data_IF_417970957356
#
_entry.id   IF_417970957356
#
_cell.length_a   1.000
_cell.length_b   1.000
_cell.length_c   1.000
_cell.angle_alpha   90.00
_cell.angle_beta   90.00
_cell.angle_gamma   90.00
#
_symmetry.space_group_name_H-M   'P 1'
#
loop_
_entity.id
_entity.type
_entity.pdbx_description
1 polymer ?
#
# COMPACT_ATOMS: atom_id res chain seq x y z
N UNK A 1 -65.48 -43.02 9.89
CA UNK A 1 -65.65 -42.54 8.30
C UNK A 1 -63.82 -42.10 8.31
N UNK A 2 -63.04 -43.13 7.67
CA UNK A 2 -61.54 -42.80 7.16
C UNK A 2 -61.43 -43.38 6.02
N UNK A 3 -61.12 -41.87 5.53
CA UNK A 3 -60.69 -42.08 3.80
C UNK A 3 -59.30 -42.33 3.89
N UNK A 4 -58.70 -43.42 3.25
CA UNK A 4 -57.40 -43.59 2.45
C UNK A 4 -57.68 -42.52 1.06
N UNK A 5 -56.09 -42.12 1.33
CA UNK A 5 -55.31 -41.35 0.21
C UNK A 5 -54.31 -41.91 -0.06
N UNK A 6 -53.67 -42.87 -1.13
CA UNK A 6 -52.44 -43.28 -1.52
C UNK A 6 -51.93 -42.20 -2.20
N UNK A 7 -50.52 -41.60 -1.60
CA UNK A 7 -49.72 -41.05 -2.46
C UNK A 7 -48.82 -42.08 -3.37
N UNK A 8 -49.01 -42.20 -4.45
CA UNK A 8 -47.99 -42.53 -5.49
C UNK A 8 -47.43 -41.43 -5.92
N UNK A 9 -45.73 -41.34 -5.97
CA UNK A 9 -45.11 -40.12 -6.53
C UNK A 9 -44.86 -40.86 -8.44
N UNK A 10 -44.33 -39.51 -9.01
CA UNK A 10 -43.74 -39.51 -10.06
C UNK A 10 -42.35 -38.35 -10.00
N UNK A 11 -41.28 -39.19 -10.22
CA UNK A 11 -39.73 -38.62 -10.68
C UNK A 11 -40.25 -37.19 -11.65
N UNK A 12 -40.17 -36.49 -11.55
CA UNK A 12 -39.92 -35.36 -12.31
C UNK A 12 -38.53 -34.45 -12.52
N UNK A 13 -37.18 -35.21 -13.42
CA UNK A 13 -36.08 -34.52 -13.27
C UNK A 13 -36.66 -33.34 -14.19
N UNK A 14 -36.62 -32.00 -14.00
CA UNK A 14 -36.73 -30.68 -14.20
C UNK A 14 -35.55 -30.15 -14.56
N UNK A 15 -35.11 -30.32 -16.21
CA UNK A 15 -33.99 -29.16 -16.87
C UNK A 15 -34.79 -27.69 -16.25
N UNK A 16 -33.72 -26.92 -15.46
CA UNK A 16 -34.22 -25.32 -14.90
C UNK A 16 -32.59 -25.11 -16.10
N UNK A 17 -33.44 -24.42 -17.42
CA UNK A 17 -32.61 -23.82 -17.85
C UNK A 17 -33.07 -22.13 -17.38
N UNK A 18 -32.41 -21.58 -16.66
CA UNK A 18 -32.65 -19.91 -15.72
C UNK A 18 -31.90 -19.35 -17.22
N UNK A 19 -32.84 -18.68 -18.27
CA UNK A 19 -32.91 -17.72 -18.75
C UNK A 19 -32.50 -16.39 -17.96
N UNK A 20 -31.90 -15.65 -18.10
CA UNK A 20 -31.78 -14.10 -17.87
C UNK A 20 -30.93 -13.17 -18.95
N UNK A 21 -31.90 -13.11 -19.79
CA UNK A 21 -30.84 -11.96 -21.29
C UNK A 21 -32.00 -10.71 -20.20
N UNK A 22 -31.59 -9.82 -20.02
CA UNK A 22 -31.71 -8.20 -19.72
C UNK A 22 -30.33 -7.56 -20.34
N UNK A 23 -30.20 -7.38 -21.61
CA UNK A 23 -29.00 -6.89 -22.22
C UNK A 23 -29.21 -4.75 -21.93
N UNK A 24 -28.62 -4.59 -20.91
CA UNK A 24 -28.79 -3.25 -21.43
C UNK A 24 -27.51 -2.70 -21.81
N UNK A 25 -27.67 -2.25 -23.07
CA UNK A 25 -26.82 -1.60 -23.85
C UNK A 25 -26.04 -0.06 -23.40
N UNK A 26 -25.03 -0.14 -22.84
CA UNK A 26 -24.25 0.69 -22.75
C UNK A 26 -23.67 0.70 -23.32
N UNK A 27 -23.25 1.66 -24.66
CA UNK A 27 -22.33 2.12 -25.36
C UNK A 27 -21.36 3.21 -24.54
N UNK A 28 -20.01 2.58 -24.17
CA UNK A 28 -19.25 3.30 -23.79
C UNK A 28 -18.07 3.67 -24.89
N UNK A 29 -18.13 5.04 -24.70
CA UNK A 29 -17.08 5.67 -26.01
C UNK A 29 -15.59 5.31 -25.42
N UNK A 30 -14.95 4.51 -25.89
CA UNK A 30 -13.52 4.09 -25.36
C UNK A 30 -12.50 5.30 -26.27
N UNK A 31 -12.33 5.80 -24.92
CA UNK A 31 -10.61 6.64 -25.42
C UNK A 31 -9.67 5.72 -25.52
N UNK A 32 -8.83 6.03 -25.96
CA UNK A 32 -7.36 5.04 -26.56
C UNK A 32 -6.43 5.07 -25.07
N UNK A 33 -6.88 4.30 -24.34
CA UNK A 33 -5.78 3.89 -23.47
C UNK A 33 -4.13 3.53 -23.60
N UNK A 34 -3.74 4.67 -23.13
CA UNK A 34 -2.29 4.30 -24.12
C UNK A 34 -1.26 3.22 -23.73
N UNK A 35 -0.88 2.68 -24.58
CA UNK A 35 0.10 1.39 -24.48
C UNK A 35 0.90 1.00 -23.04
N UNK A 36 1.36 2.03 -22.59
CA UNK A 36 2.40 2.41 -21.46
C UNK A 36 1.54 1.61 -20.14
N UNK A 37 0.12 2.24 -20.42
CA UNK A 37 -0.62 1.61 -19.20
C UNK A 37 -1.38 0.01 -19.29
N UNK A 38 -1.22 -0.06 -20.25
CA UNK A 38 -1.47 -1.66 -20.52
C UNK A 38 -0.33 -2.78 -19.91
N UNK A 39 0.70 -1.75 -20.37
CA UNK A 39 2.04 -2.95 -19.99
C UNK A 39 2.05 -3.24 -18.69
N UNK A 40 1.61 -2.45 -17.58
CA UNK A 40 1.64 -2.42 -16.12
C UNK A 40 0.58 -3.06 -15.55
N UNK A 41 -0.88 -3.08 -16.01
CA UNK A 41 -1.57 -4.24 -15.88
C UNK A 41 -1.39 -5.56 -16.69
N UNK A 42 -0.56 -6.60 -15.59
CA UNK A 42 -0.59 -7.79 -15.91
C UNK A 42 -2.25 -8.49 -16.02
N UNK A 43 -2.64 -8.19 -17.11
CA UNK A 43 -3.74 -9.24 -17.32
C UNK A 43 -4.48 -10.24 -16.14
N UNK A 44 -5.45 -9.84 -15.74
CA UNK A 44 -5.88 -11.16 -14.69
C UNK A 44 -6.44 -12.19 -16.05
N UNK A 45 -5.49 -13.26 -16.24
CA UNK A 45 -5.67 -14.00 -17.30
C UNK A 45 -6.80 -14.99 -16.20
N UNK A 46 -8.00 -15.77 -16.96
CA UNK A 46 -8.82 -16.47 -16.86
C UNK A 46 -8.70 -17.87 -17.37
N UNK A 47 -7.77 -17.76 -18.44
CA UNK A 47 -6.92 -19.20 -18.50
C UNK A 47 -6.05 -19.50 -17.68
N UNK A 48 -4.84 -18.97 -17.32
CA UNK A 48 -4.18 -19.48 -15.87
C UNK A 48 -4.55 -19.90 -15.14
N UNK A 49 -6.19 -19.11 -14.65
CA UNK A 49 -6.61 -19.95 -13.46
C UNK A 49 -7.26 -21.97 -13.43
N UNK A 50 -7.73 -21.53 -15.08
CA UNK A 50 -8.19 -22.89 -15.69
C UNK A 50 -7.31 -23.62 -15.64
N UNK A 51 -6.17 -23.55 -16.41
CA UNK A 51 -5.22 -24.56 -16.35
C UNK A 51 -4.68 -24.98 -14.81
N UNK A 52 -4.17 -23.71 -13.62
CA UNK A 52 -3.85 -24.31 -12.66
C UNK A 52 -4.69 -25.07 -11.56
N UNK A 53 -6.53 -25.25 -12.29
CA UNK A 53 -7.20 -25.51 -11.08
C UNK A 53 -7.35 -27.08 -11.78
N UNK A 54 -7.32 -27.42 -13.28
CA UNK A 54 -6.99 -28.30 -13.97
C UNK A 54 -6.44 -29.30 -13.18
N UNK A 55 -4.90 -29.27 -13.43
CA UNK A 55 -3.92 -29.49 -12.63
C UNK A 55 -3.87 -29.86 -11.43
N UNK A 56 -4.38 -28.91 -10.55
CA UNK A 56 -4.37 -29.20 -9.25
C UNK A 56 -5.53 -29.98 -8.43
N UNK A 57 -6.47 -29.68 -8.82
CA UNK A 57 -8.18 -30.39 -8.94
C UNK A 57 -7.97 -31.97 -9.87
N UNK A 58 -7.20 -32.30 -10.74
CA UNK A 58 -7.66 -33.25 -11.59
C UNK A 58 -8.98 -33.18 -12.13
N UNK A 59 -9.59 -32.21 -12.89
CA UNK A 59 -10.47 -31.69 -13.41
C UNK A 59 -10.60 -32.46 -14.88
N UNK A 60 -11.83 -33.20 -15.34
CA UNK A 60 -11.92 -33.56 -16.28
C UNK A 60 -12.29 -32.72 -17.22
N UNK A 61 -12.18 -32.80 -18.45
CA UNK A 61 -12.69 -32.07 -19.95
C UNK A 61 -13.52 -31.38 -19.54
N UNK A 62 -14.95 -31.83 -19.77
CA UNK A 62 -15.95 -31.12 -19.18
C UNK A 62 -16.45 -30.88 -17.87
N UNK A 63 -15.99 -30.45 -17.03
CA UNK A 63 -15.45 -29.70 -16.12
C UNK A 63 -14.50 -28.31 -15.82
N UNK A 64 -13.10 -28.93 -16.97
CA UNK A 64 -12.67 -28.14 -17.35
C UNK A 64 -13.17 -26.66 -18.08
N UNK A 65 -13.79 -26.76 -19.10
CA UNK A 65 -14.39 -25.93 -19.64
C UNK A 65 -15.48 -25.16 -18.86
N UNK A 66 -16.41 -25.73 -18.24
CA UNK A 66 -17.43 -25.13 -17.19
C UNK A 66 -16.22 -24.09 -16.21
N UNK A 67 -15.14 -25.06 -15.34
CA UNK A 67 -14.84 -23.91 -14.98
C UNK A 67 -13.93 -22.83 -15.76
N UNK A 68 -13.65 -22.94 -16.91
CA UNK A 68 -13.09 -21.94 -17.94
C UNK A 68 -14.03 -20.78 -17.63
N UNK A 69 -15.25 -20.82 -18.59
CA UNK A 69 -16.09 -20.29 -18.72
C UNK A 69 -16.75 -19.40 -16.98
N UNK A 70 -16.79 -19.82 -15.88
CA UNK A 70 -16.68 -19.14 -14.55
C UNK A 70 -15.35 -18.30 -14.63
N UNK A 71 -13.93 -19.15 -14.80
CA UNK A 71 -12.93 -17.92 -14.45
C UNK A 71 -12.83 -17.12 -15.70
N UNK A 72 -13.35 -17.30 -16.96
CA UNK A 72 -13.56 -15.88 -17.58
C UNK A 72 -14.23 -14.56 -17.16
N UNK A 73 -15.68 -15.35 -16.94
CA UNK A 73 -16.42 -13.73 -16.36
C UNK A 73 -15.69 -13.33 -14.84
N UNK A 74 -15.17 -13.93 -13.75
CA UNK A 74 -14.80 -13.54 -12.84
C UNK A 74 -13.48 -12.80 -12.82
N UNK A 75 -12.78 -13.14 -14.65
CA UNK A 75 -11.65 -12.49 -14.38
C UNK A 75 -12.00 -10.62 -15.68
N UNK A 76 -13.19 -10.93 -15.96
CA UNK A 76 -13.76 -9.78 -17.07
C UNK A 76 -14.67 -9.33 -15.83
N UNK A 77 -15.05 -9.72 -14.65
CA UNK A 77 -15.95 -8.54 -13.48
C UNK A 77 -15.12 -7.84 -12.77
N UNK A 78 -13.85 -8.76 -12.52
CA UNK A 78 -12.62 -8.44 -11.79
C UNK A 78 -11.75 -6.90 -12.75
N UNK A 79 -11.87 -6.80 -13.99
CA UNK A 79 -10.92 -5.91 -14.97
C UNK A 79 -12.39 -4.92 -14.97
N UNK A 80 -13.34 -5.20 -15.07
CA UNK A 80 -14.70 -3.84 -15.24
C UNK A 80 -14.49 -3.06 -13.71
N UNK A 81 -14.59 -4.13 -12.80
CA UNK A 81 -14.21 -3.10 -11.32
C UNK A 81 -13.06 -2.29 -11.18
N UNK A 82 -11.90 -2.92 -11.24
CA UNK A 82 -10.64 -2.00 -11.86
C UNK A 82 -10.72 -0.85 -12.44
N UNK A 83 -11.14 -1.22 -13.68
CA UNK A 83 -11.57 0.20 -14.62
C UNK A 83 -12.58 1.15 -14.10
N UNK A 84 -13.57 0.30 -13.52
CA UNK A 84 -14.11 1.73 -12.80
C UNK A 84 -14.27 2.51 -11.81
N UNK A 85 -13.17 2.09 -11.17
CA UNK A 85 -12.21 2.57 -9.90
C UNK A 85 -11.33 3.35 -10.51
N UNK A 86 -11.60 4.72 -11.10
CA UNK A 86 -11.23 6.23 -11.29
C UNK A 86 -10.32 6.80 -10.54
N UNK A 87 -10.29 6.78 -8.93
CA UNK A 87 -9.73 6.57 -8.14
C UNK A 87 -8.98 5.63 -7.19
N UNK A 88 -7.67 5.57 -7.20
CA UNK A 88 -7.24 4.40 -6.22
C UNK A 88 -7.53 4.29 -4.85
N UNK A 89 -7.91 5.59 -4.18
CA UNK A 89 -8.56 5.69 -3.05
C UNK A 89 -9.48 5.34 -2.88
N UNK A 90 -10.34 5.07 -3.93
CA UNK A 90 -11.83 4.25 -3.35
C UNK A 90 -11.97 2.92 -3.58
N UNK A 91 -12.29 2.27 -2.07
CA UNK A 91 -12.54 1.07 -1.90
C UNK A 91 -13.26 0.32 -2.84
N UNK A 92 -13.08 -0.71 -3.62
CA UNK A 92 -13.50 -1.38 -4.90
C UNK A 92 -14.89 -1.71 -4.53
N UNK A 93 -15.69 -1.80 -4.58
CA UNK A 93 -17.54 -1.98 -3.43
C UNK A 93 -17.20 -3.50 -3.91
N UNK A 94 -17.21 -4.40 -3.28
CA UNK A 94 -18.10 -5.95 -3.62
C UNK A 94 -17.32 -6.63 -4.06
N UNK A 95 -16.00 -6.89 -4.24
CA UNK A 95 -14.92 -7.44 -4.42
C UNK A 95 -15.16 -8.72 -3.36
N UNK A 96 -15.88 -8.76 -2.08
CA UNK A 96 -16.33 -9.85 -1.48
C UNK A 96 -17.75 -10.81 -2.00
N UNK A 97 -18.68 -10.05 -2.08
CA UNK A 97 -19.61 -10.58 -3.13
C UNK A 97 -19.29 -11.31 -4.42
N UNK A 98 -17.98 -10.84 -5.56
CA UNK A 98 -17.70 -11.13 -6.23
C UNK A 98 -17.39 -12.44 -6.30
N UNK A 99 -15.92 -12.63 -5.13
CA UNK A 99 -15.56 -13.70 -4.78
C UNK A 99 -16.42 -15.05 -4.11
N UNK A 100 -17.50 -14.66 -3.51
CA UNK A 100 -18.70 -15.13 -2.94
C UNK A 100 -19.86 -16.49 -4.10
N UNK A 101 -19.56 -15.56 -4.63
CA UNK A 101 -20.11 -15.75 -6.48
C UNK A 101 -19.30 -16.18 -7.33
N UNK A 102 -18.47 -16.10 -7.14
CA UNK A 102 -17.07 -17.37 -7.98
C UNK A 102 -17.46 -18.65 -6.99
N UNK A 103 -16.64 -18.85 -5.50
CA UNK A 103 -16.83 -19.92 -4.97
C UNK A 103 -18.23 -20.43 -5.55
N UNK A 104 -19.57 -19.93 -4.79
CA UNK A 104 -20.85 -20.49 -5.34
C UNK A 104 -20.38 -21.83 -6.18
N UNK A 105 -20.38 -20.76 -7.76
CA UNK A 105 -20.48 -20.97 -9.17
C UNK A 105 -19.08 -22.26 -8.93
N UNK A 106 -17.90 -22.19 -8.45
CA UNK A 106 -17.02 -23.34 -8.43
C UNK A 106 -17.65 -24.68 -7.62
N UNK A 107 -18.50 -24.67 -6.86
CA UNK A 107 -18.97 -25.76 -6.12
C UNK A 107 -20.10 -26.19 -6.89
N UNK A 108 -20.98 -25.77 -8.14
CA UNK A 108 -21.94 -26.77 -8.24
C UNK A 108 -21.54 -27.37 -9.56
N UNK A 109 -20.05 -27.25 -9.95
CA UNK A 109 -18.94 -27.98 -11.22
C UNK A 109 -18.00 -29.08 -10.49
N UNK A 110 -17.43 -28.53 -9.51
CA UNK A 110 -16.72 -29.32 -8.56
C UNK A 110 -17.45 -30.55 -7.65
N UNK A 111 -16.54 -31.77 -7.47
CA UNK A 111 -16.78 -32.69 -6.68
C UNK A 111 -16.74 -32.03 -5.09
N UNK A 112 -17.45 -32.68 -4.39
CA UNK A 112 -17.10 -32.35 -2.85
C UNK A 112 -15.64 -32.79 -2.29
N UNK A 113 -15.15 -33.71 -2.92
CA UNK A 113 -13.69 -33.48 -2.58
C UNK A 113 -12.76 -32.86 -3.64
N UNK A 114 -12.89 -32.14 -4.73
CA UNK A 114 -12.59 -31.71 -5.46
C UNK A 114 -12.48 -30.05 -4.88
N UNK A 115 -13.99 -29.42 -4.08
CA UNK A 115 -14.00 -28.43 -3.81
C UNK A 115 -13.36 -28.30 -2.38
N UNK A 116 -13.11 -29.61 -1.30
CA UNK A 116 -12.56 -29.31 -0.14
C UNK A 116 -10.98 -28.96 -0.24
N UNK A 117 -10.43 -29.87 -1.06
CA UNK A 117 -9.37 -29.65 -1.97
C UNK A 117 -9.12 -28.24 -2.50
N UNK A 118 -9.41 -27.34 -2.92
CA UNK A 118 -9.85 -26.16 -3.54
C UNK A 118 -9.28 -25.31 -2.07
N UNK A 119 -10.59 -25.62 -1.36
CA UNK A 119 -10.75 -24.76 -0.03
C UNK A 119 -9.48 -24.66 0.99
N UNK A 120 -8.91 -26.19 1.08
CA UNK A 120 -7.69 -26.29 1.94
C UNK A 120 -6.52 -25.55 1.23
N UNK A 121 -6.22 -25.65 0.04
CA UNK A 121 -5.25 -24.60 -0.70
C UNK A 121 -5.29 -23.63 -0.63
N UNK A 122 -6.97 -23.26 -0.91
CA UNK A 122 -6.86 -21.36 -0.56
C UNK A 122 -6.59 -21.03 0.96
N UNK A 123 -6.84 -22.44 1.91
CA UNK A 123 -6.21 -21.58 3.10
C UNK A 123 -4.96 -21.14 3.67
N UNK A 124 -4.18 -22.74 3.15
CA UNK A 124 -2.79 -22.88 2.89
C UNK A 124 -2.30 -21.21 2.41
N UNK A 125 -2.88 -21.06 1.00
CA UNK A 125 -2.13 -19.78 0.53
C UNK A 125 -2.43 -18.22 1.49
N UNK A 126 -3.91 -18.50 2.49
CA UNK A 126 -4.35 -17.16 3.34
C UNK A 126 -3.25 -17.13 4.24
N UNK A 127 -3.08 -18.43 5.04
CA UNK A 127 -2.12 -18.49 6.15
C UNK A 127 -0.64 -18.26 5.53
N UNK A 128 -0.29 -19.08 4.44
CA UNK A 128 1.13 -18.37 4.20
C UNK A 128 1.28 -16.66 3.51
N UNK A 129 0.38 -16.48 3.36
CA UNK A 129 0.21 -15.00 3.01
C UNK A 129 0.43 -14.10 4.21
N UNK A 130 -0.29 -14.40 5.09
CA UNK A 130 -0.49 -13.64 6.27
C UNK A 130 0.84 -14.21 7.24
N UNK A 131 1.46 -15.16 7.35
CA UNK A 131 2.93 -15.48 7.74
C UNK A 131 3.55 -14.60 6.99
N UNK A 132 3.78 -14.17 5.74
CA UNK A 132 5.13 -13.73 4.91
C UNK A 132 4.67 -12.05 5.40
N UNK A 133 3.56 -11.91 5.68
CA UNK A 133 2.93 -10.25 5.61
C UNK A 133 3.60 -10.05 7.53
N UNK A 134 2.83 -10.77 8.18
CA UNK A 134 3.86 -10.50 9.53
C UNK A 134 5.63 -10.57 9.28
N UNK A 135 5.98 -11.42 8.96
CA UNK A 135 7.41 -11.71 9.13
C UNK A 135 8.04 -10.31 8.47
N UNK A 136 7.68 -10.16 7.02
CA UNK A 136 8.21 -8.69 6.45
C UNK A 136 7.48 -7.73 7.53
N UNK A 137 6.53 -7.64 7.65
CA UNK A 137 6.37 -6.42 8.47
C UNK A 137 7.14 -6.07 9.71
N UNK A 138 7.30 -7.17 10.77
CA UNK A 138 8.02 -7.00 11.66
C UNK A 138 10.45 -6.63 11.42
N UNK A 139 10.47 -7.36 10.01
CA UNK A 139 11.46 -6.93 9.65
C UNK A 139 11.90 -5.59 8.64
N UNK A 140 10.30 -4.99 8.27
CA UNK A 140 10.50 -3.59 8.20
C UNK A 140 10.67 -2.65 8.79
N UNK A 141 10.27 -3.08 10.44
CA UNK A 141 9.84 -2.26 11.20
C UNK A 141 10.82 -1.58 12.26
N UNK A 142 11.48 -3.30 12.19
CA UNK A 142 13.36 -3.42 12.45
C UNK A 142 14.23 -2.29 11.88
N UNK A 143 13.64 -2.22 10.53
CA UNK A 143 14.82 -1.91 9.90
C UNK A 143 14.67 0.00 9.66
N UNK A 144 13.54 -0.07 9.73
CA UNK A 144 13.01 1.63 10.13
C UNK A 144 13.75 2.24 11.48
N UNK A 145 13.20 0.82 12.68
CA UNK A 145 13.76 1.70 13.76
C UNK A 145 15.73 1.71 13.97
N UNK A 146 16.30 1.02 13.36
CA UNK A 146 17.85 1.13 13.45
C UNK A 146 18.55 2.23 12.09
N UNK A 147 17.55 2.31 11.12
CA UNK A 147 17.83 3.87 10.20
C UNK A 147 17.69 5.15 10.88
N UNK A 148 16.38 4.51 12.19
CA UNK A 148 16.03 5.52 12.44
C UNK A 148 17.53 6.17 13.92
N UNK A 149 17.91 5.10 14.31
CA UNK A 149 18.34 5.28 15.73
C UNK A 149 20.29 5.79 14.82
N UNK A 150 20.33 5.40 13.72
CA UNK A 150 21.34 5.57 13.20
C UNK A 150 21.54 7.49 12.56
N UNK A 151 20.59 7.74 11.83
CA UNK A 151 20.13 8.73 11.52
C UNK A 151 20.57 10.01 13.06
N UNK A 152 19.62 9.70 14.09
CA UNK A 152 19.39 10.65 15.23
C UNK A 152 20.80 10.55 15.64
N UNK A 153 21.67 9.61 15.54
CA UNK A 153 23.01 9.46 16.22
C UNK A 153 24.34 10.40 15.12
N UNK A 154 23.93 9.79 13.73
CA UNK A 154 24.96 10.58 13.12
C UNK A 154 24.87 11.67 11.89
N UNK A 155 23.41 11.73 12.11
CA UNK A 155 23.16 12.59 10.74
C UNK A 155 22.45 14.24 11.31
N UNK A 156 21.71 13.75 12.45
CA UNK A 156 21.08 14.82 13.31
C UNK A 156 21.98 15.62 13.82
N UNK A 157 23.09 15.27 14.48
CA UNK A 157 23.71 16.02 15.04
C UNK A 157 24.48 17.40 13.99
N UNK A 158 24.70 16.48 12.89
CA UNK A 158 25.60 17.78 11.97
C UNK A 158 24.46 18.30 11.15
N UNK A 159 22.90 18.17 11.05
CA UNK A 159 22.32 18.69 10.25
C UNK A 159 21.59 20.19 11.48
N UNK A 160 21.89 19.57 12.61
CA UNK A 160 21.54 21.01 13.68
C UNK A 160 22.70 21.61 13.50
N UNK A 161 23.63 21.56 13.64
CA UNK A 161 25.14 22.73 13.54
C UNK A 161 25.04 23.05 11.87
N UNK A 162 24.86 22.95 10.90
CA UNK A 162 24.33 23.14 9.88
C UNK A 162 23.13 24.11 9.59
N UNK A 163 22.29 23.83 10.62
CA UNK A 163 20.78 24.62 10.49
C UNK A 163 21.10 26.08 11.49
N UNK A 164 22.07 25.95 12.51
CA UNK A 164 22.38 26.89 13.41
C UNK A 164 23.65 28.11 12.33
N UNK A 165 24.30 27.45 11.69
CA UNK A 165 24.78 28.13 10.80
C UNK A 165 23.90 28.65 9.61
N UNK A 166 22.86 28.62 9.21
CA UNK A 166 21.99 28.90 8.30
C UNK A 166 21.68 30.03 9.12
N UNK A 167 20.92 30.14 10.69
CA UNK A 167 20.00 31.35 11.24
C UNK A 167 20.97 32.08 10.87
N UNK A 168 22.21 32.90 10.82
CA UNK A 168 23.62 33.84 10.66
C UNK A 168 23.02 34.36 9.56
N UNK A 169 22.41 34.05 8.36
CA UNK A 169 21.70 34.34 7.04
C UNK A 169 20.38 35.11 6.71
N UNK A 170 19.89 33.72 7.55
CA UNK A 170 18.56 34.64 7.70
C UNK A 170 17.86 35.90 8.28
N UNK A 171 16.87 36.79 7.55
CA UNK A 171 16.44 37.91 7.85
C UNK A 171 15.54 37.48 9.36
N UNK A 172 15.64 38.75 10.01
CA UNK A 172 15.60 39.06 11.60
C UNK A 172 13.40 38.15 11.32
N UNK A 173 13.01 39.35 10.50
CA UNK A 173 11.45 38.79 10.29
C UNK A 173 11.02 37.02 9.75
N UNK A 174 12.04 36.61 8.92
CA UNK A 174 11.92 35.41 7.89
C UNK A 174 12.14 34.54 9.37
N UNK A 175 13.41 34.58 9.97
CA UNK A 175 13.56 33.93 11.39
C UNK A 175 12.67 33.56 12.47
N UNK A 176 11.54 35.14 12.49
CA UNK A 176 10.03 34.84 13.40
C UNK A 176 8.98 34.09 12.86
N UNK A 177 9.02 34.41 11.36
CA UNK A 177 8.35 33.31 10.55
C UNK A 177 8.55 31.53 10.60
N UNK A 178 10.13 31.46 10.27
CA UNK A 178 10.27 29.93 10.51
C UNK A 178 10.05 29.35 12.06
N UNK A 179 10.35 30.14 12.79
CA UNK A 179 9.76 30.42 14.44
C UNK A 179 8.72 29.67 14.95
N UNK A 180 7.60 30.60 14.49
CA UNK A 180 6.86 30.21 14.01
C UNK A 180 6.27 28.73 13.68
N UNK A 181 6.93 28.74 12.44
CA UNK A 181 6.27 27.14 11.48
C UNK A 181 6.59 26.49 12.56
N UNK A 182 7.91 26.24 13.44
CA UNK A 182 8.42 25.13 14.23
C UNK A 182 7.60 24.80 15.10
N UNK A 183 7.28 25.81 15.92
CA UNK A 183 5.85 26.16 17.14
C UNK A 183 4.83 25.38 16.69
N UNK A 184 4.09 25.52 15.14
CA UNK A 184 2.79 24.89 15.06
C UNK A 184 3.22 23.33 14.72
N UNK A 185 4.26 23.09 13.91
CA UNK A 185 4.70 21.99 13.70
C UNK A 185 4.45 20.61 15.20
N UNK A 186 5.68 21.52 16.13
CA UNK A 186 5.95 20.89 17.16
C UNK A 186 4.34 20.50 17.90
N UNK A 187 3.46 21.56 17.77
CA UNK A 187 2.40 21.30 18.48
C UNK A 187 1.10 20.32 17.57
N UNK A 188 1.85 20.06 16.01
CA UNK A 188 1.05 19.35 15.79
C UNK A 188 1.26 17.71 15.84
N UNK A 189 2.23 17.16 15.50
CA UNK A 189 3.24 15.99 15.22
C UNK A 189 2.88 15.44 16.50
N UNK A 190 2.68 15.58 17.97
CA UNK A 190 2.47 14.42 18.90
C UNK A 190 0.44 14.13 18.78
N UNK A 191 0.07 15.36 18.23
CA UNK A 191 -1.60 15.38 18.20
C UNK A 191 -1.56 14.02 16.82
N UNK A 192 -0.54 13.73 15.94
CA UNK A 192 -1.10 13.09 14.50
C UNK A 192 -0.65 11.82 14.91
N UNK A 193 0.71 11.72 15.51
CA UNK A 193 1.01 10.73 16.24
C UNK A 193 -0.13 9.81 17.33
N UNK A 194 -0.57 10.66 18.37
CA UNK A 194 -1.67 10.09 19.19
C UNK A 194 -3.00 9.49 18.15
N UNK A 195 -3.53 10.24 17.38
CA UNK A 195 -4.82 9.13 16.63
C UNK A 195 -4.09 8.19 15.53
N UNK A 196 -2.81 8.64 15.13
CA UNK A 196 -2.69 7.22 14.20
C UNK A 196 -2.50 5.78 15.49
N UNK A 197 -2.19 6.23 16.46
CA UNK A 197 -2.03 5.05 17.43
C UNK A 197 -3.63 4.95 18.07
N UNK A 198 -4.43 5.62 18.19
CA UNK A 198 -5.82 5.34 18.47
C UNK A 198 -6.08 4.60 17.64
N UNK A 199 -5.88 4.50 16.04
CA UNK A 199 -6.36 3.91 14.63
C UNK A 199 -5.83 2.60 14.92
N UNK A 200 -4.56 2.61 15.13
CA UNK A 200 -3.77 1.74 15.43
C UNK A 200 -4.49 0.50 16.80
N UNK A 201 -4.80 0.86 17.56
CA UNK A 201 -5.25 0.22 18.57
C UNK A 201 -6.60 -0.21 18.26
N UNK A 202 -7.29 0.25 17.57
CA UNK A 202 -8.52 -0.48 17.17
C UNK A 202 -8.95 -1.01 16.47
N UNK A 203 -7.71 -1.10 16.00
CA UNK A 203 -7.51 -1.87 14.14
C UNK A 203 -7.23 -3.36 15.17
N UNK A 204 -6.11 -3.43 16.08
CA UNK A 204 -5.80 -4.58 16.96
C UNK A 204 -6.77 -5.09 17.29
N UNK A 205 -7.85 -4.57 18.21
CA UNK A 205 -8.98 -4.92 18.41
C UNK A 205 -10.30 -5.11 17.60
N UNK A 206 -9.49 -5.68 16.45
CA UNK A 206 -10.76 -5.89 15.32
C UNK A 206 -11.75 -4.63 15.25
N UNK A 207 -11.66 -3.42 15.16
CA UNK A 207 -12.63 -2.55 15.56
C UNK A 207 -12.01 -1.76 13.96
N UNK A 208 -13.30 -1.41 13.14
CA UNK A 208 -13.12 -0.45 12.30
C UNK A 208 -13.01 1.01 12.79
N UNK A 209 -11.98 1.98 12.45
CA UNK A 209 -11.55 3.64 12.50
C UNK A 209 -13.42 3.93 12.09
N UNK A 210 -13.44 5.29 12.98
CA UNK A 210 -14.49 5.81 12.31
C UNK A 210 -14.24 6.71 11.39
N UNK A 211 -15.65 7.67 10.53
CA UNK A 211 -15.67 8.61 9.83
C UNK A 211 -14.85 9.82 10.21
N UNK A 212 -15.40 10.11 11.74
CA UNK A 212 -14.64 11.28 12.74
C UNK A 212 -13.20 11.27 12.92
N UNK A 213 -12.45 10.20 13.18
CA UNK A 213 -11.25 9.70 13.20
C UNK A 213 -10.25 9.93 11.90
N UNK A 214 -11.37 9.27 10.87
CA UNK A 214 -10.58 9.85 9.30
C UNK A 214 -10.52 10.95 9.46
N UNK A 215 -11.83 11.76 9.51
CA UNK A 215 -11.52 13.42 9.22
C UNK A 215 -10.77 13.98 9.96
N UNK A 216 -10.54 13.65 11.40
CA UNK A 216 -9.51 14.23 12.15
C UNK A 216 -8.21 13.88 11.60
N UNK A 217 -7.95 12.81 11.19
CA UNK A 217 -6.57 12.39 10.93
C UNK A 217 -5.88 13.51 9.41
N UNK A 218 -7.46 13.51 8.89
CA UNK A 218 -7.22 14.16 7.31
C UNK A 218 -7.02 15.75 7.70
N UNK A 219 -7.94 16.41 8.61
CA UNK A 219 -7.53 17.95 9.10
C UNK A 219 -6.04 18.48 9.47
N UNK A 220 -5.39 16.69 10.27
CA UNK A 220 -3.87 17.43 10.97
C UNK A 220 -2.82 17.26 9.80
N UNK A 221 -3.49 16.14 9.08
CA UNK A 221 -2.59 15.83 7.60
C UNK A 221 -2.33 17.51 6.62
N UNK A 222 -3.69 17.95 6.34
CA UNK A 222 -3.91 19.32 6.01
C UNK A 222 -3.15 20.16 6.60
N UNK A 223 -3.10 20.50 7.86
CA UNK A 223 -2.45 21.66 9.32
C UNK A 223 -1.04 21.53 8.38
N UNK A 224 -0.30 19.71 8.48
CA UNK A 224 1.00 19.71 8.18
C UNK A 224 1.48 19.97 6.87
N UNK A 225 0.71 19.96 5.62
CA UNK A 225 1.02 20.25 4.39
C UNK A 225 0.67 22.08 4.36
N UNK A 226 -0.33 22.46 5.26
CA UNK A 226 -0.04 24.09 5.31
C UNK A 226 1.24 24.33 5.90
N UNK A 227 1.64 24.05 6.61
CA UNK A 227 2.79 24.35 7.05
C UNK A 227 4.26 24.50 6.56
N UNK A 228 4.07 23.27 5.60
CA UNK A 228 5.14 23.06 4.39
C UNK A 228 5.16 23.97 3.46
N UNK A 229 3.86 23.76 2.94
CA UNK A 229 3.67 25.27 1.85
C UNK A 229 3.88 26.25 2.11
N UNK A 230 4.01 27.04 3.47
CA UNK A 230 4.36 27.98 3.55
C UNK A 230 5.41 28.30 4.25
N UNK A 231 6.51 27.10 4.77
CA UNK A 231 7.98 27.05 4.48
C UNK A 231 8.57 27.11 3.13
N UNK A 232 8.21 26.75 2.39
CA UNK A 232 8.48 26.37 0.83
C UNK A 232 9.41 27.80 0.01
N UNK A 233 8.58 28.82 0.35
CA UNK A 233 9.31 30.18 -0.15
C UNK A 233 10.16 30.61 0.43
N UNK A 234 10.47 30.31 1.75
CA UNK A 234 11.59 30.73 2.73
C UNK A 234 12.75 29.82 2.16
N UNK A 235 12.55 28.33 1.75
CA UNK A 235 13.29 27.52 1.63
C UNK A 235 14.08 27.94 -0.17
N UNK A 236 13.04 28.05 -0.75
CA UNK A 236 13.23 29.01 -2.42
C UNK A 236 14.32 30.55 -2.06
N UNK A 237 13.90 31.12 -0.68
CA UNK A 237 15.00 32.64 -1.08
C UNK A 237 16.09 32.17 -0.12
N UNK A 238 16.18 31.38 0.88
CA UNK A 238 17.97 30.74 1.09
C UNK A 238 18.35 29.64 0.51
N UNK A 239 18.01 29.66 -0.78
CA UNK A 239 18.37 27.52 -1.53
C UNK A 239 19.53 27.90 -1.15
N UNK A 240 20.61 29.15 -1.90
CA UNK A 240 22.01 28.81 -2.19
C UNK A 240 22.80 28.95 -1.36
N UNK A 241 22.61 29.64 -0.05
CA UNK A 241 22.80 29.35 1.31
C UNK A 241 22.83 28.04 1.77
N UNK A 242 21.78 27.26 1.86
CA UNK A 242 21.31 26.35 2.17
C UNK A 242 22.70 25.08 0.98
N UNK A 243 22.15 25.38 -0.34
CA UNK A 243 23.26 24.37 -0.84
C UNK A 243 24.84 24.78 -0.52
N UNK A 244 25.05 25.90 0.05
CA UNK A 244 26.77 26.64 0.30
C UNK A 244 26.99 25.52 1.38
N UNK A 245 25.99 25.36 2.54
CA UNK A 245 26.17 24.63 3.95
C UNK A 245 26.05 22.78 3.79
N UNK A 246 25.62 22.80 2.71
CA UNK A 246 25.27 21.34 2.35
C UNK A 246 26.59 20.78 1.93
N UNK A 247 26.80 21.52 0.57
CA UNK A 247 28.36 21.35 0.39
C UNK A 247 29.70 20.81 1.27
N UNK A 248 29.63 21.44 2.39
CA UNK A 248 30.44 21.54 3.52
C UNK A 248 30.43 20.18 4.19
N UNK A 249 29.24 19.26 4.12
CA UNK A 249 29.35 17.92 4.77
C UNK A 249 29.04 16.90 3.49
N UNK A 250 29.19 17.00 2.81
CA UNK A 250 28.46 16.57 1.46
C UNK A 250 29.34 15.00 1.74
N UNK A 251 31.11 15.00 1.89
CA UNK A 251 31.73 13.26 2.50
C UNK A 251 30.46 12.74 2.99
N UNK A 252 29.98 13.51 4.34
CA UNK A 252 29.49 12.95 5.22
C UNK A 252 28.13 12.56 4.76
N UNK A 253 27.62 13.35 3.82
CA UNK A 253 26.53 12.69 2.95
C UNK A 253 26.53 11.31 2.49
N UNK A 254 27.86 11.47 1.72
CA UNK A 254 27.93 10.54 1.01
C UNK A 254 28.04 9.07 1.61
N UNK A 255 28.78 9.14 2.72
CA UNK A 255 28.83 8.00 4.04
C UNK A 255 27.65 7.45 4.86
N UNK A 256 26.57 8.94 5.11
CA UNK A 256 25.66 8.48 5.54
C UNK A 256 24.83 7.35 4.94
N UNK A 257 24.44 8.09 3.27
CA UNK A 257 23.76 7.21 2.33
C UNK A 257 24.33 5.69 2.34
N UNK A 258 25.64 5.80 1.81
CA UNK A 258 26.05 3.90 1.87
C UNK A 258 26.01 3.48 3.26
N UNK A 259 26.09 3.73 4.22
CA UNK A 259 25.76 3.10 6.03
C UNK A 259 24.21 2.72 5.81
N UNK A 260 23.25 3.48 5.56
CA UNK A 260 21.74 3.78 5.07
C UNK A 260 21.33 2.57 4.18
N UNK A 261 22.46 2.32 3.13
CA UNK A 261 21.97 1.63 2.56
C UNK A 261 22.32 0.00 2.89
N UNK A 262 23.53 -0.17 3.77
CA UNK A 262 23.42 -1.34 4.03
C UNK A 262 22.61 -2.03 5.15
N UNK A 263 22.31 -0.91 6.08
CA UNK A 263 21.43 -1.29 7.37
C UNK A 263 20.34 -1.70 6.15
N UNK A 264 19.68 -0.73 4.90
CA UNK A 264 18.50 -1.39 4.49
C UNK A 264 18.43 -2.59 3.73
N UNK A 265 20.10 -2.85 3.18
CA UNK A 265 19.90 -4.23 2.52
C UNK A 265 20.00 -5.23 3.73
N UNK A 266 20.58 -5.12 4.36
CA UNK A 266 20.77 -6.43 5.50
C UNK A 266 19.09 -6.32 6.31
N UNK A 267 18.91 -5.76 6.32
CA UNK A 267 17.00 -6.06 6.87
C UNK A 267 16.34 -6.11 5.78
N UNK A 268 16.38 -6.30 4.22
CA UNK A 268 15.91 -6.85 2.86
C UNK A 268 16.65 -8.38 2.73
N UNK A 269 17.95 -8.83 3.74
CA UNK A 269 18.69 -10.12 2.81
C UNK A 269 17.87 -11.15 4.17
N UNK A 270 16.67 -10.77 5.03
CA UNK A 270 16.83 -11.25 6.27
C UNK A 270 14.88 -11.36 5.84
N UNK A 271 14.41 -10.82 5.02
CA UNK A 271 13.51 -10.76 3.96
C UNK A 271 13.15 -11.95 3.23
N UNK A 272 12.08 -12.15 2.56
CA UNK A 272 11.43 -12.92 1.64
C UNK A 272 11.75 -13.26 0.62
N UNK A 273 11.89 -11.76 0.40
CA UNK A 273 12.25 -11.05 -1.29
C UNK A 273 13.44 -11.07 -1.72
N UNK A 274 14.52 -11.60 -0.97
CA UNK A 274 15.73 -11.92 -1.21
C UNK A 274 15.76 -13.09 -2.64
N UNK A 275 15.16 -13.87 -2.84
CA UNK A 275 14.98 -14.89 -4.23
C UNK A 275 14.35 -13.96 -5.30
N UNK A 276 13.56 -12.63 -5.32
CA UNK A 276 12.45 -12.08 -5.98
C UNK A 276 13.09 -10.41 -6.14
N UNK A 277 14.46 -10.64 -5.57
CA UNK A 277 15.39 -9.46 -5.83
C UNK A 277 16.34 -9.06 -6.81
N UNK A 278 16.57 -10.79 -7.48
CA UNK A 278 17.53 -10.69 -8.14
C UNK A 278 16.38 -10.17 -9.55
N UNK A 279 15.51 -10.88 -10.44
CA UNK A 279 14.93 -9.75 -10.82
C UNK A 279 14.43 -8.67 -11.25
N UNK A 280 14.18 -8.07 -9.77
CA UNK A 280 13.38 -6.75 -9.66
C UNK A 280 14.75 -5.90 -9.70
N UNK A 281 15.90 -5.95 -8.99
CA UNK A 281 17.02 -5.36 -9.28
C UNK A 281 17.46 -4.20 -10.15
N UNK A 282 16.39 -4.64 -11.79
CA UNK A 282 16.81 -3.59 -12.29
C UNK A 282 15.77 -2.78 -12.64
N UNK A 283 14.45 -3.07 -12.00
CA UNK A 283 13.45 -1.93 -11.81
C UNK A 283 13.73 -1.46 -10.48
N UNK A 284 13.91 -1.54 -9.26
CA UNK A 284 14.25 -1.06 -8.26
C UNK A 284 15.85 -0.46 -8.08
N UNK A 285 16.66 -0.36 -9.23
CA UNK A 285 17.84 0.71 -9.41
C UNK A 285 17.10 1.81 -9.52
N UNK A 286 16.32 2.09 -10.73
CA UNK A 286 15.73 3.17 -10.71
C UNK A 286 14.88 3.95 -9.53
N UNK A 287 14.31 2.93 -8.78
CA UNK A 287 13.53 3.57 -7.49
C UNK A 287 14.91 3.95 -6.17
N UNK A 288 15.92 2.96 -6.32
CA UNK A 288 17.22 3.28 -5.15
C UNK A 288 17.52 4.36 -5.39
N UNK A 289 17.68 5.03 -6.52
CA UNK A 289 18.11 6.62 -6.18
C UNK A 289 17.17 7.49 -5.10
N UNK A 290 16.30 7.16 -4.93
CA UNK A 290 14.99 7.63 -4.03
C UNK A 290 15.39 7.10 -2.50
N UNK A 291 16.23 6.19 -2.91
CA UNK A 291 16.51 5.18 -1.75
C UNK A 291 17.53 5.43 -0.43
N UNK A 292 18.34 5.85 -0.97
CA UNK A 292 19.64 6.90 -0.22
C UNK A 292 19.19 8.16 0.63
N UNK A 293 18.28 8.86 -0.08
CA UNK A 293 17.30 9.65 0.84
C UNK A 293 16.63 9.57 1.72
N UNK A 294 16.60 8.09 2.21
CA UNK A 294 15.69 7.83 3.40
C UNK A 294 16.18 8.08 4.50
N UNK A 295 15.31 8.90 5.37
CA UNK A 295 15.89 9.85 6.70
C UNK A 295 16.46 11.05 6.22
N UNK A 296 17.25 11.49 5.66
CA UNK A 296 18.11 13.21 4.97
C UNK A 296 16.98 13.65 4.67
N UNK A 297 15.74 13.91 4.72
CA UNK A 297 14.91 14.96 4.51
C UNK A 297 14.90 16.50 4.71
N UNK A 298 15.66 16.19 6.37
CA UNK A 298 16.18 16.72 7.18
C UNK A 298 17.43 17.87 5.93
N UNK A 299 17.79 17.75 5.34
CA UNK A 299 18.97 18.02 4.91
C UNK A 299 18.61 19.08 3.23
N UNK A 300 17.24 18.78 3.15
CA UNK A 300 16.69 19.84 1.94
C UNK A 300 15.59 20.51 2.31
N UNK A 301 15.65 21.70 1.55
CA UNK A 301 14.84 22.82 1.15
C UNK A 301 14.13 22.79 2.50
N UNK A 302 12.30 22.89 2.81
CA UNK A 302 11.52 22.69 3.43
C UNK A 302 12.24 21.75 4.91
N UNK A 303 12.60 20.55 4.55
CA UNK A 303 12.66 20.04 5.91
C UNK A 303 14.16 20.83 6.54
N UNK A 304 14.96 21.37 5.99
CA UNK A 304 15.97 21.85 6.51
C UNK A 304 15.79 23.26 7.24
N UNK A 305 14.49 24.23 6.78
CA UNK A 305 13.90 25.80 7.15
C UNK A 305 13.48 25.03 8.63
N UNK A 306 12.47 24.21 8.55
CA UNK A 306 11.44 23.25 9.44
C UNK A 306 12.26 22.87 10.47
N UNK A 307 13.60 22.57 10.30
CA UNK A 307 14.36 22.04 11.84
C UNK A 307 14.97 22.76 12.41
N UNK A 308 14.06 22.23 13.55
CA UNK A 308 14.56 22.81 14.77
C UNK A 308 15.98 22.33 15.54
N UNK A 309 17.03 23.25 15.61
CA UNK A 309 18.08 22.78 15.98
C UNK A 309 17.77 22.92 17.69
N UNK A 310 17.46 23.16 18.70
CA UNK A 310 17.47 23.38 20.22
C UNK A 310 16.00 22.72 20.14
N UNK A 311 15.26 21.61 19.73
CA UNK A 311 14.30 20.38 20.00
C UNK A 311 15.79 19.20 20.17
N UNK A 312 14.83 19.04 21.54
CA UNK A 312 15.22 17.82 22.50
C UNK A 312 15.03 16.46 21.41
N UNK A 313 13.73 16.51 21.00
CA UNK A 313 13.53 15.03 20.43
C UNK A 313 12.60 15.52 18.96
N UNK A 314 13.71 15.15 18.16
CA UNK A 314 13.40 15.19 16.39
C UNK A 314 12.86 14.00 16.10
N UNK A 315 11.49 13.55 16.33
CA UNK A 315 10.62 12.50 16.14
C UNK A 315 10.49 12.48 14.37
N UNK A 316 11.26 11.92 13.20
CA UNK A 316 10.82 12.38 11.80
C UNK A 316 9.20 11.65 11.69
N UNK A 317 8.76 12.29 11.38
CA UNK A 317 7.57 12.03 10.76
C UNK A 317 7.89 11.10 9.28
N UNK A 318 7.54 10.17 9.73
CA UNK A 318 6.68 9.35 8.22
C UNK A 318 5.76 8.73 8.61
#
# INVERSE_FOLDING_TARGET
MFKRIKLTAPIFIAFFMIMILTAANFALSAQPVNEQQQQRARKFDGRRLTEKMRHELNLTEEQTEQVAKINAEFAQKRQAMRQAAKDPEQPLPDRKALRDAYIASLKQVLTPQQFELLAKKWEQKRQERQQNFQKNSAIRQETRQEIKAYVDKNVLPTAKVQRTKLDRYIEPTDKQKIDELRNKLNTLKPKIQAEREKIKTMRQNGQKPTDEQHQNLRALQTEMRSIRAAAKPLAEKYKDQIQTLHNEIKPDIERWKADIKVIAKDGLKNSQFEGKFKERKQKLAQKRKEFGERGMHYLKGVGFILLDPQSRTQTPGR
#
